data_IF_190208410407
#
_entry.id   IF_190208410407
#
_cell.length_a   1.000
_cell.length_b   1.000
_cell.length_c   1.000
_cell.angle_alpha   90.00
_cell.angle_beta   90.00
_cell.angle_gamma   90.00
#
_symmetry.space_group_name_H-M   'P 1'
#
loop_
_entity.id
_entity.type
_entity.pdbx_description
1 polymer ?
#
# COMPACT_ATOMS: atom_id res chain seq x y z
N UNK A 1 -27.94 -10.52 19.49
CA UNK A 1 -26.94 -10.64 18.20
C UNK A 1 -25.89 -11.70 18.24
N UNK A 2 -25.06 -12.62 17.61
CA UNK A 2 -24.57 -13.49 17.62
C UNK A 2 -23.07 -12.70 17.52
N UNK A 3 -22.05 -13.20 18.34
CA UNK A 3 -21.04 -12.52 18.09
C UNK A 3 -19.97 -12.53 16.29
N UNK A 4 -19.48 -11.64 15.94
CA UNK A 4 -18.73 -12.35 15.02
C UNK A 4 -18.12 -13.07 14.40
N UNK A 5 -17.47 -13.96 14.01
CA UNK A 5 -17.00 -15.31 13.69
C UNK A 5 -15.99 -14.03 13.31
N UNK A 6 -14.48 -14.59 14.38
CA UNK A 6 -13.30 -14.08 13.84
C UNK A 6 -12.27 -15.36 12.95
N UNK A 7 -12.22 -15.32 11.41
CA UNK A 7 -10.99 -15.99 10.59
C UNK A 7 -9.91 -16.03 10.50
N UNK A 8 -9.41 -17.04 10.04
CA UNK A 8 -7.96 -16.43 10.44
C UNK A 8 -7.89 -17.11 8.61
N UNK A 9 -8.40 -17.11 8.04
CA UNK A 9 -8.74 -17.55 6.46
C UNK A 9 -7.74 -16.49 5.74
N UNK A 10 -8.15 -15.12 5.88
CA UNK A 10 -7.26 -14.28 5.81
C UNK A 10 -7.48 -12.86 6.12
N UNK A 11 -6.49 -11.69 5.99
CA UNK A 11 -6.66 -10.32 6.43
C UNK A 11 -7.82 -9.68 5.54
N UNK A 12 -7.95 -10.39 4.53
CA UNK A 12 -9.22 -9.36 3.65
C UNK A 12 -10.61 -9.45 4.50
N UNK A 13 -10.58 -10.93 4.60
CA UNK A 13 -12.18 -11.09 5.33
C UNK A 13 -12.35 -10.07 6.95
N UNK A 14 -11.21 -9.36 7.71
CA UNK A 14 -12.16 -8.28 8.38
C UNK A 14 -12.37 -7.21 8.31
N UNK A 15 -13.26 -7.15 9.22
CA UNK A 15 -13.70 -5.65 8.62
C UNK A 15 -12.73 -4.57 9.64
N UNK A 16 -13.32 -3.62 9.38
CA UNK A 16 -12.27 -2.23 9.60
C UNK A 16 -12.01 -2.10 11.10
N UNK A 17 -11.08 -1.72 11.84
CA UNK A 17 -10.80 -1.47 13.48
C UNK A 17 -11.42 -0.37 13.59
N UNK A 18 -12.78 -0.45 14.71
CA UNK A 18 -13.23 0.83 14.69
C UNK A 18 -12.67 2.16 15.37
N UNK A 19 -11.18 2.13 15.66
CA UNK A 19 -10.03 3.26 15.50
C UNK A 19 -9.64 3.98 14.01
N UNK A 20 -9.63 2.81 13.27
CA UNK A 20 -9.40 3.58 11.95
C UNK A 20 -10.42 3.94 11.28
N UNK A 21 -11.75 3.35 11.61
CA UNK A 21 -13.06 4.01 11.15
C UNK A 21 -13.10 5.52 12.03
N UNK A 22 -12.95 6.05 13.05
CA UNK A 22 -13.15 7.06 14.05
C UNK A 22 -12.29 7.94 13.48
N UNK A 23 -10.88 7.47 12.74
CA UNK A 23 -9.62 8.25 12.74
C UNK A 23 -9.85 8.70 10.86
N UNK A 24 -10.65 8.31 10.07
CA UNK A 24 -11.29 8.26 8.99
C UNK A 24 -12.09 9.55 9.31
N UNK A 25 -13.45 9.23 9.92
CA UNK A 25 -14.57 9.93 10.06
C UNK A 25 -13.71 11.75 11.10
N UNK A 26 -12.90 11.43 11.60
CA UNK A 26 -12.19 12.98 12.31
C UNK A 26 -11.26 13.75 11.06
N UNK A 27 -10.74 12.67 9.92
CA UNK A 27 -10.31 13.39 8.89
C UNK A 27 -10.91 14.25 7.89
N UNK A 28 -12.30 13.90 7.58
CA UNK A 28 -13.37 13.64 6.95
C UNK A 28 -13.70 14.99 6.85
N UNK A 29 -12.91 16.17 7.17
CA UNK A 29 -13.21 17.99 7.69
C UNK A 29 -13.11 18.67 7.03
N UNK A 30 -13.95 19.10 6.69
CA UNK A 30 -13.65 21.00 5.58
C UNK A 30 -13.04 19.87 4.28
N UNK A 31 -11.89 21.22 3.79
CA UNK A 31 -11.14 21.05 2.79
C UNK A 31 -9.85 20.69 2.49
N UNK A 32 -9.22 19.83 2.14
CA UNK A 32 -7.46 19.54 1.98
C UNK A 32 -7.02 19.77 0.46
N UNK A 33 -6.07 20.02 0.15
CA UNK A 33 -5.12 19.64 -0.76
C UNK A 33 -4.79 18.61 -1.10
N UNK A 34 -5.35 18.15 -2.66
CA UNK A 34 -5.50 17.28 -3.13
C UNK A 34 -4.20 16.78 -3.51
N UNK A 35 -3.81 15.54 -3.93
CA UNK A 35 -2.32 15.03 -4.57
C UNK A 35 -1.28 14.90 -3.38
N UNK A 36 -1.67 14.68 -2.56
CA UNK A 36 -0.58 14.13 -1.14
C UNK A 36 0.02 15.87 -0.50
N UNK A 37 -0.62 16.91 -1.13
CA UNK A 37 -0.23 17.95 -0.65
C UNK A 37 -1.06 18.77 0.92
N UNK A 38 -1.66 17.62 1.39
CA UNK A 38 -2.47 17.48 2.44
C UNK A 38 -1.32 17.52 4.02
N UNK A 39 -1.96 18.32 4.82
CA UNK A 39 -0.88 17.73 6.28
C UNK A 39 -1.15 16.39 6.60
N UNK A 40 -2.06 15.54 6.32
CA UNK A 40 -2.25 14.33 7.12
C UNK A 40 -1.20 13.65 6.36
N UNK A 41 -1.23 13.52 4.99
CA UNK A 41 -0.32 12.89 3.98
C UNK A 41 0.94 13.06 4.31
N UNK A 42 1.40 14.30 4.78
CA UNK A 42 2.54 14.82 5.63
C UNK A 42 2.95 13.97 6.59
N UNK A 43 2.45 13.85 7.64
CA UNK A 43 2.27 13.39 8.96
C UNK A 43 2.33 11.99 8.70
N UNK A 44 1.26 11.29 7.56
CA UNK A 44 1.78 9.79 7.47
C UNK A 44 3.60 9.23 7.16
N UNK A 45 3.83 10.32 5.52
CA UNK A 45 5.06 9.74 5.72
C UNK A 45 6.14 10.03 6.52
N UNK A 46 6.06 11.35 7.19
CA UNK A 46 6.97 11.28 8.01
C UNK A 46 7.14 10.34 9.23
N UNK A 47 5.92 10.01 9.74
CA UNK A 47 5.87 8.41 10.63
C UNK A 47 6.44 7.41 9.96
N UNK A 48 5.85 7.07 8.58
CA UNK A 48 6.86 5.66 8.20
C UNK A 48 8.42 6.35 7.79
N UNK A 49 8.48 7.51 7.96
CA UNK A 49 10.23 7.39 7.79
C UNK A 49 11.13 7.17 8.81
N UNK A 50 10.05 7.64 9.58
CA UNK A 50 10.81 7.62 11.30
C UNK A 50 10.92 5.83 11.59
N UNK A 51 10.65 4.65 11.01
CA UNK A 51 10.68 3.48 11.08
C UNK A 51 12.67 2.79 10.30
N UNK A 52 12.70 4.50 9.61
CA UNK A 52 14.31 3.95 9.42
C UNK A 52 15.18 4.79 9.78
N UNK A 53 16.59 3.57 9.86
CA UNK A 53 17.80 4.40 10.04
C UNK A 53 18.13 5.34 9.20
N UNK A 54 17.78 5.21 8.36
CA UNK A 54 18.09 6.16 6.86
C UNK A 54 17.10 6.80 6.04
N UNK A 55 17.53 8.03 5.88
CA UNK A 55 16.77 8.46 4.73
C UNK A 55 15.68 7.55 3.79
N UNK A 56 15.15 7.84 3.41
CA UNK A 56 14.09 7.12 3.23
C UNK A 56 12.89 8.18 2.22
N UNK A 57 12.45 7.86 0.80
CA UNK A 57 10.99 8.40 0.06
C UNK A 57 10.23 7.80 0.34
N UNK A 58 8.70 7.73 0.73
CA UNK A 58 7.46 7.11 1.49
C UNK A 58 6.88 7.89 -0.12
N UNK A 59 5.99 6.84 -1.19
CA UNK A 59 5.03 7.23 -2.07
C UNK A 59 3.71 6.19 -1.95
N UNK A 60 2.61 6.76 -1.13
CA UNK A 60 1.36 6.08 -1.28
C UNK A 60 0.90 5.95 -2.97
N UNK A 61 0.71 4.82 -3.25
CA UNK A 61 -0.20 3.79 -4.14
C UNK A 61 -1.68 3.67 -3.64
N UNK A 62 -2.23 3.25 -4.86
CA UNK A 62 -3.87 3.10 -4.42
C UNK A 62 -4.29 1.45 -4.09
N UNK A 63 -2.95 0.35 -4.35
CA UNK A 63 -2.91 -0.82 -4.04
C UNK A 63 -1.81 -1.53 -4.53
N UNK A 64 -1.60 -3.03 -3.98
CA UNK A 64 -0.49 -3.72 -3.81
C UNK A 64 0.13 -3.73 -5.54
N UNK A 65 -0.61 -4.01 -5.93
CA UNK A 65 0.26 -4.15 -7.54
C UNK A 65 1.12 -3.20 -8.24
N UNK A 66 0.16 -1.60 -7.37
CA UNK A 66 1.09 -0.82 -8.03
C UNK A 66 2.51 -0.57 -6.62
N UNK A 67 1.98 -0.98 -6.07
CA UNK A 67 3.75 -0.70 -5.19
C UNK A 67 4.68 -1.72 -5.46
N UNK A 68 4.17 -2.91 -5.66
CA UNK A 68 5.03 -3.68 -6.64
C UNK A 68 5.45 -3.15 -8.06
N UNK A 69 4.68 -2.86 -8.87
CA UNK A 69 5.23 -2.67 -10.08
C UNK A 69 6.32 -1.18 -10.11
N UNK A 70 5.75 -0.39 -9.69
CA UNK A 70 6.56 0.76 -8.62
C UNK A 70 7.56 0.89 -8.16
N UNK A 71 7.64 -0.41 -7.47
CA UNK A 71 9.07 -0.86 -6.45
C UNK A 71 9.92 -1.71 -7.13
N UNK A 72 9.38 -2.36 -7.74
CA UNK A 72 10.07 -3.00 -8.99
C UNK A 72 11.06 -2.07 -10.08
N UNK A 73 10.06 -1.37 -10.60
CA UNK A 73 10.54 -0.58 -12.06
C UNK A 73 11.57 0.57 -11.05
N UNK A 74 11.22 0.92 -9.77
CA UNK A 74 12.09 1.82 -9.30
C UNK A 74 13.78 1.38 -8.64
N UNK A 75 14.08 0.07 -8.14
CA UNK A 75 15.26 -0.77 -8.69
C UNK A 75 15.90 -1.32 -10.09
N UNK A 76 15.46 -1.58 -10.95
CA UNK A 76 15.80 -2.27 -12.21
C UNK A 76 15.55 -1.36 -13.60
N UNK A 77 16.49 -1.62 -14.65
CA UNK A 77 16.46 -1.12 -15.94
C UNK A 77 15.44 -2.11 -16.80
N UNK A 78 14.98 -1.71 -18.02
CA UNK A 78 14.29 -2.44 -18.69
C UNK A 78 14.97 -3.90 -19.27
N UNK A 79 15.72 -4.29 -19.53
CA UNK A 79 16.45 -4.75 -20.02
C UNK A 79 16.76 -5.90 -18.59
N UNK A 80 16.76 -5.62 -16.60
CA UNK A 80 16.79 -7.02 -16.23
C UNK A 80 15.37 -7.63 -15.73
N UNK A 81 15.78 -8.46 -15.80
CA UNK A 81 14.69 -9.59 -14.87
C UNK A 81 14.27 -9.76 -13.72
N UNK A 82 13.10 -10.08 -13.37
CA UNK A 82 13.03 -10.72 -11.36
C UNK A 82 12.93 -12.41 -11.66
N UNK A 83 14.30 -12.96 -10.48
CA UNK A 83 13.77 -13.73 -10.39
C UNK A 83 12.72 -14.12 -8.85
N UNK A 84 11.48 -15.31 -9.24
CA UNK A 84 10.50 -14.88 -8.41
C UNK A 84 10.12 -16.52 -8.30
N UNK A 85 9.31 -16.83 -7.12
CA UNK A 85 8.53 -18.10 -7.07
C UNK A 85 7.55 -18.36 -8.32
N UNK A 86 7.09 -19.25 -8.72
CA UNK A 86 6.15 -19.52 -9.10
C UNK A 86 4.44 -19.58 -9.02
N UNK A 87 4.43 -19.18 -7.46
CA UNK A 87 3.42 -18.70 -6.73
C UNK A 87 3.16 -17.71 -6.39
N UNK A 88 4.36 -16.54 -6.64
CA UNK A 88 4.82 -15.13 -6.29
C UNK A 88 3.33 -14.41 -6.75
N UNK A 89 3.05 -13.41 -5.83
CA UNK A 89 1.93 -12.59 -6.50
C UNK A 89 1.94 -12.26 -7.72
N UNK A 90 3.10 -11.04 -8.07
CA UNK A 90 3.80 -10.82 -8.95
C UNK A 90 3.87 -11.63 -10.38
N UNK A 91 3.57 -13.00 -10.10
CA UNK A 91 3.75 -13.95 -11.28
C UNK A 91 2.25 -14.05 -12.01
N UNK A 92 1.51 -14.41 -10.58
CA UNK A 92 0.13 -14.85 -10.83
C UNK A 92 -1.23 -14.54 -10.95
N UNK A 93 -0.90 -12.98 -10.03
CA UNK A 93 -2.12 -12.35 -9.53
C UNK A 93 -2.45 -10.64 -9.93
N UNK A 94 -1.19 -10.41 -10.75
CA UNK A 94 -1.08 -8.63 -10.89
C UNK A 94 -1.81 -9.03 -12.66
N UNK A 95 -1.85 -9.53 -13.54
CA UNK A 95 -2.67 -9.54 -14.64
C UNK A 95 -1.44 -9.13 -15.70
N UNK A 96 0.19 -9.18 -15.35
CA UNK A 96 0.84 -9.09 -16.29
C UNK A 96 0.84 -7.85 -16.16
N UNK A 97 1.04 -7.02 -14.78
CA UNK A 97 1.02 -5.45 -14.70
C UNK A 97 2.39 -5.40 -14.81
N UNK A 98 3.48 -6.03 -14.19
CA UNK A 98 5.03 -6.06 -14.34
C UNK A 98 5.37 -5.90 -15.65
N UNK A 99 5.13 -7.24 -16.16
CA UNK A 99 5.81 -7.26 -17.85
C UNK A 99 4.75 -6.47 -18.64
N UNK A 100 4.17 -5.47 -18.75
CA UNK A 100 3.75 -4.32 -19.22
C UNK A 100 4.67 -3.10 -19.09
N UNK A 101 5.22 -3.35 -17.83
CA UNK A 101 5.58 -1.76 -17.28
C UNK A 101 7.33 -1.79 -17.09
N UNK A 102 7.87 -2.96 -17.05
CA UNK A 102 9.15 -3.18 -16.82
C UNK A 102 9.94 -2.88 -18.38
#
# INVERSE_FOLDING_TARGET
MAEPRRHFASDNWAGVHPEIIAAIAAANLGHMPSYGDDAITARATARIQALFDAPVAVQFVFNGTAANVLGLASALESWQSVICSDVAHLEVDECGAWEHHA
#
